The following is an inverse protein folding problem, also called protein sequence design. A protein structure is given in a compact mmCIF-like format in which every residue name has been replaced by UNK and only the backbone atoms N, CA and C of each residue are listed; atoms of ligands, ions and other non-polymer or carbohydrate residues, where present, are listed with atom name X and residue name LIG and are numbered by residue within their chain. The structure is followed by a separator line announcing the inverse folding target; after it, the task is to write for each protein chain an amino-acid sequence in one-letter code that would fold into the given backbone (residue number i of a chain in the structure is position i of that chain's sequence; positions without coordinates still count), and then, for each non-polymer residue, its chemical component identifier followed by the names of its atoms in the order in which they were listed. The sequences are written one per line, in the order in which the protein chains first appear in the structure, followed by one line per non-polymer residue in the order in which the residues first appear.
data_IF_899400882368
#
_entry.id   IF_899400882368
#
_cell.length_a   1.000
_cell.length_b   1.000
_cell.length_c   1.000
_cell.angle_alpha   90.00
_cell.angle_beta   90.00
_cell.angle_gamma   90.00
#
_symmetry.space_group_name_H-M   'P 1'
#
loop_
_entity.id
_entity.type
_entity.pdbx_description
1 polymer ?
#
# COMPACT_ATOMS: atom_id res chain seq x y z
N UNK A 1 13.61 15.67 7.68
CA UNK A 1 13.64 16.04 6.09
C UNK A 1 14.70 15.35 5.02
N UNK A 2 16.21 14.34 5.98
CA UNK A 2 16.54 13.41 5.43
C UNK A 2 16.30 12.23 4.69
N UNK A 3 15.14 12.08 5.21
CA UNK A 3 14.22 9.88 4.42
C UNK A 3 13.79 10.84 2.86
N UNK A 4 13.12 11.68 3.11
CA UNK A 4 12.16 12.21 2.23
C UNK A 4 13.17 12.62 0.57
N UNK A 5 14.25 13.68 0.77
CA UNK A 5 14.94 13.54 -0.39
C UNK A 5 15.80 12.43 -0.58
N UNK A 6 16.15 11.43 -0.07
CA UNK A 6 16.54 10.04 -0.18
C UNK A 6 15.60 9.02 -1.44
N UNK A 7 14.55 9.09 -0.54
CA UNK A 7 13.07 8.39 -1.11
C UNK A 7 12.96 8.59 -2.39
N UNK A 8 13.15 9.79 -2.94
CA UNK A 8 12.73 10.73 -3.96
C UNK A 8 13.64 10.24 -4.86
N UNK A 9 15.31 9.99 -4.53
CA UNK A 9 16.34 10.34 -5.28
C UNK A 9 16.16 8.25 -5.74
N UNK A 10 15.97 7.22 -4.87
CA UNK A 10 15.68 6.25 -5.49
C UNK A 10 14.68 5.98 -5.97
N UNK A 11 13.53 6.44 -6.11
CA UNK A 11 12.40 6.73 -6.92
C UNK A 11 12.89 6.99 -8.22
N UNK A 12 13.68 8.04 -8.90
CA UNK A 12 13.91 8.82 -9.80
C UNK A 12 14.64 8.26 -10.58
N UNK A 13 15.44 7.29 -9.57
CA UNK A 13 16.85 5.85 -10.56
C UNK A 13 15.90 4.98 -10.40
N UNK A 14 15.11 4.50 -9.85
CA UNK A 14 13.85 3.19 -10.19
C UNK A 14 13.37 3.78 -11.68
N UNK A 15 12.49 4.27 -12.01
CA UNK A 15 11.96 4.97 -12.95
C UNK A 15 12.85 5.37 -13.95
N UNK A 16 14.42 5.36 -13.78
CA UNK A 16 15.57 6.05 -14.60
C UNK A 16 15.26 7.60 -15.41
N UNK A 17 14.66 7.86 -14.08
CA UNK A 17 14.39 9.89 -14.93
C UNK A 17 15.59 9.99 -14.40
N UNK A 18 16.37 10.85 -15.13
CA UNK A 18 17.57 11.85 -14.88
C UNK A 18 17.04 12.74 -13.92
N UNK A 19 18.11 13.25 -12.83
CA UNK A 19 18.29 13.89 -11.51
C UNK A 19 18.18 15.56 -11.77
N UNK A 20 17.83 15.93 -13.21
CA UNK A 20 17.39 17.08 -13.34
C UNK A 20 16.38 17.34 -14.17
N UNK A 21 15.40 16.29 -13.56
CA UNK A 21 13.85 16.06 -14.54
C UNK A 21 13.42 17.60 -13.30
N UNK A 22 12.27 18.24 -13.70
CA UNK A 22 11.91 19.31 -13.46
C UNK A 22 10.44 18.46 -13.02
N UNK A 23 10.44 19.34 -11.14
CA UNK A 23 9.33 19.03 -10.58
C UNK A 23 7.79 18.88 -11.60
N UNK A 24 7.80 19.97 -12.14
CA UNK A 24 7.46 20.06 -13.34
C UNK A 24 6.62 19.03 -14.52
N UNK A 25 7.82 18.60 -15.25
CA UNK A 25 7.96 17.10 -15.82
C UNK A 25 7.56 15.76 -15.53
N UNK A 26 7.57 15.82 -13.69
CA UNK A 26 7.27 15.09 -13.31
C UNK A 26 5.91 14.84 -12.85
N UNK A 27 5.39 15.57 -12.74
CA UNK A 27 4.01 15.90 -12.86
C UNK A 27 3.22 15.63 -13.69
N UNK A 28 4.03 16.29 -14.98
CA UNK A 28 2.98 16.06 -16.11
C UNK A 28 3.15 14.44 -16.51
N UNK A 29 4.35 13.98 -16.78
CA UNK A 29 4.71 12.34 -16.66
C UNK A 29 3.71 11.18 -15.54
N UNK A 30 3.24 11.87 -14.61
CA UNK A 30 1.71 11.51 -13.95
C UNK A 30 0.87 11.79 -14.50
N UNK A 31 0.38 13.04 -14.85
CA UNK A 31 -1.64 13.29 -15.19
C UNK A 31 -1.41 13.24 -17.17
N UNK A 32 -0.52 13.27 -17.67
CA UNK A 32 -1.05 13.03 -19.18
C UNK A 32 -0.59 11.72 -19.61
N UNK A 33 -1.86 10.43 -18.93
CA UNK A 33 -1.81 9.61 -19.47
C UNK A 33 -0.69 8.36 -18.98
N UNK A 34 -0.87 8.71 -17.82
CA UNK A 34 -0.60 7.38 -16.66
C UNK A 34 1.12 6.70 -17.41
N UNK A 35 1.40 7.04 -17.74
CA UNK A 35 3.04 7.06 -17.97
C UNK A 35 4.22 6.95 -16.21
N UNK A 36 4.29 7.61 -15.65
CA UNK A 36 4.70 7.46 -14.31
C UNK A 36 3.19 7.16 -13.11
N UNK A 37 3.77 5.53 -13.05
CA UNK A 37 2.64 5.24 -11.56
C UNK A 37 3.45 4.40 -10.93
N UNK A 38 2.38 4.13 -9.50
CA UNK A 38 2.80 3.30 -8.58
C UNK A 38 1.59 2.10 -9.10
N UNK A 39 2.67 0.71 -8.77
CA UNK A 39 1.72 -0.73 -10.22
C UNK A 39 1.16 -1.14 -8.75
N UNK A 40 1.17 -0.47 -7.40
CA UNK A 40 0.38 -1.47 -6.59
C UNK A 40 -1.23 -1.05 -7.03
N UNK A 41 -1.68 -0.65 -7.27
CA UNK A 41 -3.03 -0.27 -7.42
C UNK A 41 -3.83 0.32 -6.12
N UNK A 42 -2.88 1.03 -5.62
CA UNK A 42 -4.19 0.62 -3.96
C UNK A 42 -5.45 2.08 -4.61
N UNK A 43 -6.28 1.32 -3.88
CA UNK A 43 -7.91 2.20 -3.86
C UNK A 43 -8.16 3.47 -3.50
N UNK A 44 -6.84 4.00 -2.90
CA UNK A 44 -6.61 5.56 -2.01
C UNK A 44 -6.15 6.67 -3.10
N UNK A 45 -5.76 6.08 -3.93
CA UNK A 45 -4.91 7.13 -4.78
C UNK A 45 -5.61 7.70 -5.55
N UNK A 46 -5.86 9.03 -5.63
CA UNK A 46 -6.77 9.94 -6.64
C UNK A 46 -6.72 9.54 -8.20
N UNK A 47 -7.31 9.75 -8.55
CA UNK A 47 -7.81 9.63 -10.12
C UNK A 47 -6.38 10.18 -10.82
N UNK A 48 -5.92 10.21 -12.13
CA UNK A 48 -4.78 9.97 -12.76
C UNK A 48 -4.97 11.68 -12.90
N UNK A 49 -6.03 12.61 -13.54
CA UNK A 49 -5.80 14.33 -13.07
C UNK A 49 -5.22 14.92 -12.24
N UNK A 50 -5.49 14.26 -10.67
CA UNK A 50 -5.37 14.35 -9.68
C UNK A 50 -4.26 14.79 -9.08
N UNK A 51 -3.74 13.41 -9.59
CA UNK A 51 -2.29 12.87 -9.07
C UNK A 51 -1.50 13.50 -9.34
N UNK A 52 -0.22 13.82 -8.59
CA UNK A 52 1.02 14.28 -8.67
C UNK A 52 2.32 13.80 -8.27
N UNK A 53 3.46 13.67 -8.90
CA UNK A 53 4.43 13.02 -8.27
C UNK A 53 4.50 13.23 -6.62
N UNK A 54 4.63 14.11 -6.26
CA UNK A 54 4.66 14.51 -4.71
C UNK A 54 3.67 13.29 -3.94
N UNK A 55 2.29 13.16 -4.72
CA UNK A 55 1.33 12.03 -4.02
C UNK A 55 1.93 10.48 -4.33
N UNK A 56 2.51 10.29 -5.42
CA UNK A 56 3.12 9.25 -5.98
C UNK A 56 3.95 8.93 -4.43
N UNK A 57 4.73 9.84 -4.46
CA UNK A 57 6.35 9.47 -3.90
C UNK A 57 5.45 9.12 -2.01
N UNK A 58 4.54 10.58 -1.83
CA UNK A 58 4.19 10.31 -0.26
C UNK A 58 3.51 9.22 0.17
N UNK A 59 2.68 8.49 -1.33
CA UNK A 59 2.16 6.83 -1.25
C UNK A 59 2.92 5.85 -0.82
N UNK A 60 4.16 5.71 -2.07
CA UNK A 60 5.09 5.00 -1.50
C UNK A 60 6.01 5.14 -0.38
N UNK A 61 6.33 6.38 -0.22
CA UNK A 61 7.18 6.51 1.90
C UNK A 61 6.47 6.05 2.52
N UNK A 62 4.75 6.07 2.54
CA UNK A 62 3.45 5.87 3.66
C UNK A 62 3.81 4.23 3.54
N UNK A 63 4.06 3.32 2.62
CA UNK A 63 3.49 2.32 2.39
C UNK A 63 5.41 1.61 3.18
N UNK A 64 6.28 2.39 2.42
CA UNK A 64 7.55 1.77 3.35
C UNK A 64 7.38 2.02 4.63
N UNK A 65 7.19 2.96 5.16
CA UNK A 65 7.30 3.53 6.69
C UNK A 65 5.96 2.20 7.11
N UNK A 66 4.86 1.91 6.77
CA UNK A 66 4.04 1.21 7.80
C UNK A 66 4.55 -0.48 7.54
N UNK A 67 5.55 -0.68 6.30
CA UNK A 67 6.00 -2.29 6.50
C UNK A 67 7.59 -1.83 7.63
N UNK A 68 8.20 -1.16 7.15
CA UNK A 68 8.86 -1.06 8.39
C UNK A 68 8.50 -1.13 9.39
N UNK A 69 7.64 -0.56 10.04
CA UNK A 69 6.91 -0.17 11.28
C UNK A 69 6.27 -1.58 11.61
N UNK A 70 5.28 -2.25 10.81
CA UNK A 70 4.58 -3.52 11.42
C UNK A 70 5.97 -4.60 12.00
N UNK A 71 7.32 -4.60 10.65
CA UNK A 71 8.34 -5.53 10.94
C UNK A 71 8.75 -5.33 12.61
N UNK A 72 8.81 -4.16 13.05
CA UNK A 72 9.23 -3.85 14.54
C UNK A 72 8.17 -4.52 15.52
N UNK A 73 6.43 -4.50 15.01
CA UNK A 73 5.66 -4.80 15.64
C UNK A 73 5.38 -6.54 15.76
N UNK A 74 6.34 -7.28 14.85
CA UNK A 74 6.30 -8.47 15.14
C UNK A 74 7.33 -9.22 16.04
N UNK A 75 6.89 -10.28 16.63
CA UNK A 75 7.74 -10.95 17.47
C UNK A 75 9.05 -10.98 16.78
N UNK A 76 10.43 -11.37 17.58
CA UNK A 76 11.74 -11.44 17.57
C UNK A 76 12.15 -12.25 16.37
N UNK A 77 11.42 -13.40 16.23
CA UNK A 77 11.55 -14.46 15.39
C UNK A 77 11.30 -14.24 14.00
N UNK A 78 10.61 -13.18 13.49
CA UNK A 78 10.27 -12.77 12.55
C UNK A 78 11.23 -11.46 12.12
N UNK A 79 12.07 -11.20 12.86
CA UNK A 79 13.01 -9.87 12.18
C UNK A 79 13.26 -9.42 11.14
N UNK A 80 13.90 -11.06 10.90
CA UNK A 80 14.72 -11.08 10.00
C UNK A 80 14.14 -10.78 8.06
N UNK A 81 12.80 -11.68 8.30
CA UNK A 81 11.87 -11.57 7.44
C UNK A 81 10.64 -11.85 8.21
N UNK A 82 8.99 -11.00 7.90
CA UNK A 82 7.93 -11.46 8.02
C UNK A 82 7.53 -12.69 7.46
N UNK A 83 8.62 -13.71 6.53
CA UNK A 83 8.26 -15.05 5.87
C UNK A 83 7.53 -14.18 4.43
N UNK A 84 6.86 -15.14 4.02
CA UNK A 84 5.35 -15.01 2.70
C UNK A 84 4.31 -14.76 3.42
N UNK A 85 4.35 -14.35 4.77
CA UNK A 85 3.27 -13.82 5.65
C UNK A 85 2.58 -12.39 5.27
N UNK A 86 3.44 -11.36 5.14
CA UNK A 86 3.21 -10.28 5.01
C UNK A 86 4.38 -9.57 3.47
N UNK A 87 3.95 -9.28 2.64
CA UNK A 87 4.62 -9.02 1.43
C UNK A 87 4.73 -7.36 1.53
N UNK A 88 6.06 -6.83 1.20
CA UNK A 88 6.46 -5.43 0.73
C UNK A 88 6.26 -5.53 -0.90
N UNK A 89 5.48 -4.79 -1.33
CA UNK A 89 5.00 -3.96 -2.74
C UNK A 89 5.56 -2.94 -2.81
N UNK A 90 6.19 -2.47 -2.09
CA UNK A 90 6.61 -0.99 -2.52
C UNK A 90 8.04 -0.73 -2.36
N UNK A 91 8.79 -1.49 -3.13
CA UNK A 91 10.25 -1.73 -3.43
C UNK A 91 10.22 -0.57 -4.35
N UNK A 92 11.50 0.13 -4.43
CA UNK A 92 12.27 1.23 -4.84
C UNK A 92 13.51 0.65 -5.33
N UNK A 93 13.87 -0.94 -5.45
CA UNK A 93 14.76 -0.91 -6.08
C UNK A 93 14.68 -1.46 -7.65
N UNK A 94 15.19 -1.39 -8.88
CA UNK A 94 15.35 -1.52 -9.85
C UNK A 94 14.32 -2.83 -10.44
N UNK A 95 14.72 -3.50 -9.70
CA UNK A 95 14.25 -4.68 -10.72
C UNK A 95 12.70 -5.56 -10.33
N UNK A 96 12.66 -4.70 -9.07
CA UNK A 96 11.30 -4.94 -8.30
C UNK A 96 10.66 -3.73 -8.09
N UNK A 97 10.78 -2.65 -8.58
CA UNK A 97 9.83 -1.31 -8.22
C UNK A 97 8.64 -1.11 -8.28
N UNK A 98 7.91 -0.43 -7.30
CA UNK A 98 6.88 -0.61 -7.40
C UNK A 98 6.22 1.20 -8.08
N UNK A 99 7.13 1.50 -8.32
CA UNK A 99 7.40 2.67 -9.82
C UNK A 99 7.87 2.27 -10.61
N UNK A 100 7.14 2.59 -11.74
CA UNK A 100 7.31 2.71 -13.47
C UNK A 100 7.08 3.51 -13.86
N UNK A 101 7.93 3.77 -15.14
CA UNK A 101 7.68 4.64 -15.80
C UNK A 101 7.38 3.51 -17.29
N UNK A 102 6.06 3.67 -17.59
CA UNK A 102 5.22 3.69 -18.96
C UNK A 102 5.96 3.90 -20.38
N UNK A 103 6.19 2.91 -21.63
CA UNK A 103 5.84 3.28 -22.51
C UNK A 103 4.63 3.84 -23.23
N UNK A 104 4.83 4.83 -24.32
CA UNK A 104 3.52 5.99 -24.78
C UNK A 104 2.31 5.36 -24.69
N UNK A 105 2.52 3.96 -25.12
CA UNK A 105 1.20 2.56 -25.66
C UNK A 105 1.10 1.53 -24.71
N UNK A 106 1.69 1.58 -23.63
CA UNK A 106 1.92 0.45 -22.54
C UNK A 106 0.53 1.07 -21.46
N UNK A 107 -0.50 0.63 -21.30
CA UNK A 107 -1.58 0.40 -20.44
C UNK A 107 -1.40 0.14 -18.91
N UNK A 108 -1.25 0.83 -18.17
CA UNK A 108 -1.36 1.12 -16.36
C UNK A 108 -1.42 -0.86 -16.22
N UNK A 109 -0.91 -2.10 -15.98
CA UNK A 109 -1.29 -2.85 -15.41
C UNK A 109 -1.41 -2.98 -14.03
N UNK A 110 -2.51 -3.16 -13.13
CA UNK A 110 -2.72 -3.22 -11.64
C UNK A 110 -2.40 -4.56 -11.72
N UNK A 111 -2.36 -5.21 -9.95
CA UNK A 111 -2.73 -6.26 -9.11
C UNK A 111 -3.99 -6.23 -9.81
N UNK A 112 -4.79 -7.23 -10.64
CA UNK A 112 -6.57 -7.06 -10.30
C UNK A 112 -6.58 -8.23 -9.10
N UNK A 113 -7.87 -7.20 -8.09
CA UNK A 113 -8.33 -8.28 -7.33
C UNK A 113 -9.60 -7.79 -7.48
N UNK A 114 -10.38 -8.57 -7.66
CA UNK A 114 -12.03 -9.13 -7.95
C UNK A 114 -12.44 -9.30 -7.03
N UNK A 115 -13.30 -8.59 -6.06
CA UNK A 115 -14.39 -8.60 -4.93
C UNK A 115 -15.20 -9.51 -5.63
N UNK A 116 -15.54 -10.47 -5.21
CA UNK A 116 -17.07 -11.13 -5.91
C UNK A 116 -18.04 -10.18 -5.07
N UNK A 117 -19.35 -9.75 -5.55
CA UNK A 117 -20.33 -8.83 -5.05
C UNK A 117 -21.10 -9.08 -4.05
N UNK A 118 -21.24 -10.75 -3.78
CA UNK A 118 -22.07 -10.86 -2.28
C UNK A 118 -20.42 -10.69 -1.55
N UNK A 119 -19.33 -11.23 -1.35
CA UNK A 119 -18.39 -10.93 -0.09
C UNK A 119 -18.49 -9.28 -0.12
N UNK A 120 -18.15 -8.62 -0.86
CA UNK A 120 -18.18 -7.18 -1.31
C UNK A 120 -19.32 -6.74 0.16
N UNK A 121 -20.79 -7.17 0.03
CA UNK A 121 -22.16 -6.68 0.47
C UNK A 121 -21.87 -7.53 1.91
N UNK A 122 -21.31 -8.64 2.19
CA UNK A 122 -20.86 -9.15 3.62
C UNK A 122 -19.89 -8.38 4.36
N UNK A 123 -18.99 -8.37 3.72
CA UNK A 123 -17.84 -7.03 4.60
C UNK A 123 -18.09 -5.83 4.65
N UNK A 124 -19.12 -5.00 4.10
CA UNK A 124 -19.93 -3.95 4.22
C UNK A 124 -20.82 -4.18 5.38
N UNK A 125 -21.32 -5.14 5.38
CA UNK A 125 -22.55 -4.89 6.36
C UNK A 125 -21.83 -5.55 7.73
N UNK A 126 -20.36 -6.17 7.66
CA UNK A 126 -19.50 -6.21 9.21
C UNK A 126 -19.06 -4.96 9.63
N UNK A 127 -18.62 -4.42 8.55
CA UNK A 127 -17.91 -3.04 9.12
C UNK A 127 -18.83 -1.72 9.39
N UNK A 128 -20.11 -1.93 8.79
CA UNK A 128 -20.92 -0.60 9.02
C UNK A 128 -21.59 -1.03 10.54
N UNK A 129 -21.77 -2.34 10.87
CA UNK A 129 -22.30 -2.13 12.20
C UNK A 129 -21.12 -1.88 13.31
N UNK A 130 -19.96 -1.34 13.22
CA UNK A 130 -18.88 -1.31 14.25
C UNK A 130 -18.74 -0.17 14.10
N UNK A 131 -18.21 0.85 15.45
CA UNK A 131 -17.80 1.75 15.80
C UNK A 131 -16.29 2.27 15.29
N UNK A 132 -15.43 0.31 15.84
CA UNK A 132 -13.82 0.41 15.60
C UNK A 132 -13.90 0.23 13.94
N UNK A 133 -12.51 0.90 14.15
CA UNK A 133 -11.67 0.23 12.76
C UNK A 133 -11.56 -1.18 12.74
N UNK A 134 -11.35 -1.05 11.30
CA UNK A 134 -11.26 -2.72 10.77
C UNK A 134 -9.64 -3.36 10.92
N UNK A 135 -8.80 -4.53 11.47
CA UNK A 135 -8.14 -4.56 11.19
C UNK A 135 -7.72 -6.17 10.64
N UNK A 136 -6.47 -6.52 9.72
CA UNK A 136 -6.30 -7.79 8.86
C UNK A 136 -6.30 -8.49 10.49
N UNK A 137 -6.78 -9.95 10.34
CA UNK A 137 -6.61 -10.67 11.10
C UNK A 137 -5.06 -11.27 11.34
N UNK A 138 -5.01 -11.38 10.14
CA UNK A 138 -3.49 -11.84 10.01
C UNK A 138 -2.15 -11.00 10.29
N UNK A 139 -2.34 -9.92 9.86
CA UNK A 139 -1.29 -8.74 10.66
C UNK A 139 -1.90 -8.72 11.82
N UNK A 140 -3.00 -9.01 12.92
CA UNK A 140 -3.26 -9.12 13.81
C UNK A 140 -2.78 -10.32 14.80
N UNK A 141 -2.51 -11.38 14.54
CA UNK A 141 -2.37 -12.67 14.81
C UNK A 141 -0.52 -12.43 14.71
N UNK A 142 -0.07 -12.20 13.44
CA UNK A 142 1.48 -12.00 13.05
C UNK A 142 1.65 -10.58 14.96
N UNK A 143 0.93 -9.68 14.95
CA UNK A 143 1.84 -8.55 15.68
C UNK A 143 2.09 -8.86 17.42
N UNK A 144 3.22 -8.60 18.13
CA UNK A 144 3.57 -9.13 18.95
C UNK A 144 2.36 -8.32 20.26
N UNK A 145 1.80 -8.95 21.51
CA UNK A 145 1.19 -8.48 22.40
C UNK A 145 1.49 -7.01 23.12
N UNK A 146 1.06 -6.11 23.03
CA UNK A 146 1.44 -5.27 23.58
C UNK A 146 2.31 -3.80 22.60
N UNK A 147 1.96 -4.20 21.14
CA UNK A 147 2.70 -3.67 20.25
C UNK A 147 1.85 -2.50 20.35
N UNK A 148 2.44 -1.48 19.46
CA UNK A 148 0.94 -0.14 19.26
C UNK A 148 1.04 -0.66 17.77
N UNK A 149 -0.92 -0.90 17.70
CA UNK A 149 -2.06 -1.47 16.73
C UNK A 149 -2.11 -0.36 15.85
N UNK A 150 -2.05 0.97 16.38
CA UNK A 150 -2.38 2.19 15.35
C UNK A 150 -2.39 2.16 13.69
N UNK A 151 -1.08 1.45 13.33
CA UNK A 151 -0.78 0.69 12.39
C UNK A 151 -1.54 -0.29 11.26
N UNK A 152 -2.35 -0.58 12.26
CA UNK A 152 -3.15 -2.10 11.90
C UNK A 152 -4.71 -1.65 11.09
N UNK A 153 -4.37 -0.16 11.97
CA UNK A 153 -6.21 0.23 11.45
C UNK A 153 -6.44 0.33 10.45
N UNK A 154 -7.12 0.38 9.52
CA UNK A 154 -7.55 0.09 8.09
C UNK A 154 -8.96 1.10 7.89
N UNK A 155 -8.85 1.83 6.86
CA UNK A 155 -10.44 2.28 6.36
C UNK A 155 -11.39 1.38 6.41
N UNK A 156 -12.37 2.11 6.79
CA UNK A 156 -13.76 1.08 6.51
C UNK A 156 -14.25 1.37 5.27
N UNK A 157 -13.65 0.38 4.32
CA UNK A 157 -13.48 0.86 2.74
C UNK A 157 -13.45 -0.90 2.11
N UNK A 158 -14.30 -1.28 1.56
CA UNK A 158 -13.78 -3.09 1.50
C UNK A 158 -13.34 -3.13 0.26
N UNK A 159 -12.94 -2.01 -0.87
CA UNK A 159 -11.60 -2.06 -1.75
C UNK A 159 -10.50 -1.87 -1.07
N UNK A 160 -10.30 -0.73 0.28
CA UNK A 160 -9.71 -0.75 0.61
C UNK A 160 -8.62 -2.44 1.30
N UNK A 161 -9.25 -2.98 2.25
CA UNK A 161 -9.10 -4.14 2.54
C UNK A 161 -9.51 -5.28 1.97
N UNK A 162 -9.40 -5.60 0.38
CA UNK A 162 -9.20 -6.21 -0.88
C UNK A 162 -7.94 -6.29 -1.26
N UNK A 163 -7.56 -4.66 -1.07
CA UNK A 163 -6.33 -4.34 -1.35
C UNK A 163 -5.11 -4.63 -0.76
N UNK A 164 -5.38 -4.45 0.80
CA UNK A 164 -4.46 -4.93 1.86
C UNK A 164 -4.39 -6.45 1.81
N UNK A 165 -5.49 -6.97 1.90
CA UNK A 165 -5.24 -8.56 1.60
C UNK A 165 -4.54 -9.22 0.15
N UNK A 166 -4.58 -8.33 -0.58
CA UNK A 166 -4.44 -9.43 -2.20
C UNK A 166 -2.60 -9.20 -1.85
N UNK A 167 -2.66 -7.36 -1.94
CA UNK A 167 -0.95 -7.05 -2.02
C UNK A 167 -0.10 -7.36 -0.43
N UNK A 168 -0.57 -7.41 0.53
CA UNK A 168 0.38 -7.99 1.50
C UNK A 168 0.48 -9.01 1.92
N UNK A 169 -1.00 -10.02 1.50
CA UNK A 169 -0.63 -11.38 2.08
C UNK A 169 -1.50 -12.10 1.29
N UNK A 170 -1.23 -11.73 -0.30
CA UNK A 170 -1.75 -12.56 -0.99
C UNK A 170 -3.10 -13.52 -0.89
N UNK A 171 -3.75 -13.04 -0.51
CA UNK A 171 -5.36 -13.64 -0.19
C UNK A 171 -6.58 -12.86 -0.40
N UNK A 172 -7.33 -13.53 -0.84
CA UNK A 172 -8.77 -13.19 -0.88
C UNK A 172 -9.62 -12.56 0.15
N UNK A 173 -10.05 -11.74 0.23
CA UNK A 173 -10.99 -10.36 1.36
C UNK A 173 -12.08 -11.44 1.46
N UNK A 174 -12.13 -11.84 2.69
CA UNK A 174 -13.62 -12.68 3.45
C UNK A 174 -13.95 -11.81 4.80
N UNK A 175 -15.10 -11.78 4.79
CA UNK A 175 -15.44 -11.16 7.00
C UNK A 175 -14.75 -11.99 7.49
N UNK A 176 -14.32 -13.23 7.70
CA UNK A 176 -13.63 -13.60 8.79
C UNK A 176 -12.21 -13.52 9.14
N UNK A 177 -11.42 -12.40 7.69
CA UNK A 177 -10.07 -12.17 7.68
C UNK A 177 -10.42 -10.67 8.13
N UNK A 178 -11.33 -10.45 8.65
CA UNK A 178 -11.95 -9.15 9.49
C UNK A 178 -12.12 -9.17 10.89
N UNK A 179 -11.23 -8.22 12.11
CA UNK A 179 -11.42 -8.67 13.38
C UNK A 179 -11.62 -6.81 13.74
N UNK A 180 -12.20 -6.51 14.67
CA UNK A 180 -12.38 -5.16 15.24
C UNK A 180 -11.56 -5.60 16.99
N UNK A 181 -10.32 -4.83 17.47
CA UNK A 181 -9.87 -4.92 18.64
C UNK A 181 -10.37 -3.80 19.34
N UNK A 182 -10.81 -3.38 20.34
CA UNK A 182 -10.34 -2.00 21.35
C UNK A 182 -9.44 -2.34 22.01
N UNK A 183 -8.43 -1.46 21.67
CA UNK A 183 -6.97 -1.27 22.10
C UNK A 183 -7.05 0.01 23.33
N UNK A 184 -7.52 -0.75 24.59
CA UNK A 184 -7.80 0.30 25.64
C UNK A 184 -5.50 0.61 26.15
N UNK A 185 -5.34 1.73 25.57
CA UNK A 185 -4.46 2.96 26.15
C UNK A 185 -3.74 2.47 27.56
#
# INVERSE_FOLDING_TARGET
MRDGEKHTKSAMIAVALAEDTSHTEQDQLVRNGTRLICTCGDPRLPPAQDLSWGILISHVVAELAWYTQHRYSLPIYYHGCPGEEVLSNHSLRSTDACLRLLDPDEEPKYSGYKVEQSVADEVAAVIAGREDAPICKICSNLTKENSRWKSLYLPKDVKVLAHHMKTKHDVQLTKNLIVFEYFRY
#
